data_IF_766315408823
#
_entry.id   IF_766315408823
#
_cell.length_a   1.000
_cell.length_b   1.000
_cell.length_c   1.000
_cell.angle_alpha   90.00
_cell.angle_beta   90.00
_cell.angle_gamma   90.00
#
_symmetry.space_group_name_H-M   'P 1'
#
loop_
_entity.id
_entity.type
_entity.pdbx_description
1 polymer ?
#
# COMPACT_ATOMS: atom_id res chain seq x y z
N UNK A 1 17.08 -12.38 -10.98
CA UNK A 1 16.11 -13.48 -11.15
C UNK A 1 15.04 -12.11 -11.70
N UNK A 2 14.23 -12.85 -12.90
CA UNK A 2 13.19 -11.52 -13.60
C UNK A 2 11.60 -12.21 -12.59
N UNK A 3 10.49 -11.13 -12.35
CA UNK A 3 9.37 -11.69 -12.19
C UNK A 3 8.50 -10.96 -12.49
N UNK A 4 8.95 -9.96 -13.51
CA UNK A 4 8.13 -8.62 -14.03
C UNK A 4 6.89 -9.29 -14.92
N UNK A 5 7.27 -10.28 -15.52
CA UNK A 5 5.68 -11.30 -16.19
C UNK A 5 4.68 -11.01 -15.07
N UNK A 6 4.77 -11.62 -13.47
CA UNK A 6 3.88 -11.09 -12.39
C UNK A 6 2.98 -10.02 -12.11
N UNK A 7 3.97 -9.05 -12.36
CA UNK A 7 4.19 -7.31 -12.18
C UNK A 7 3.06 -6.93 -13.33
N UNK A 8 3.02 -7.58 -14.62
CA UNK A 8 2.48 -7.47 -15.42
C UNK A 8 0.85 -7.80 -15.26
N UNK A 9 0.83 -9.19 -14.60
CA UNK A 9 -0.60 -9.84 -14.33
C UNK A 9 -1.26 -9.07 -13.48
N UNK A 10 -0.15 -8.83 -12.74
CA UNK A 10 -1.16 -7.52 -11.39
C UNK A 10 -1.72 -6.67 -11.99
N UNK A 11 -1.01 -5.89 -12.60
CA UNK A 11 -1.37 -4.28 -13.19
C UNK A 11 -2.59 -4.65 -14.03
N UNK A 12 -2.40 -5.50 -14.82
CA UNK A 12 -3.92 -6.00 -15.82
C UNK A 12 -5.06 -6.81 -15.68
N UNK A 13 -4.77 -7.67 -14.08
CA UNK A 13 -5.62 -8.12 -14.13
C UNK A 13 -7.14 -7.74 -12.99
N UNK A 14 -6.62 -6.93 -12.10
CA UNK A 14 -7.17 -6.24 -10.74
C UNK A 14 -7.21 -5.00 -10.67
N UNK A 15 -7.72 -4.74 -9.75
CA UNK A 15 -7.57 -3.14 -9.10
C UNK A 15 -7.05 -3.43 -7.40
N UNK A 16 -7.70 -4.36 -6.82
CA UNK A 16 -7.05 -4.27 -5.42
C UNK A 16 -6.88 -5.18 -4.43
N UNK A 17 -5.28 -5.44 -4.66
CA UNK A 17 -4.92 -6.49 -3.99
C UNK A 17 -3.89 -6.41 -2.69
N UNK A 18 -4.36 -7.57 -2.07
CA UNK A 18 -3.53 -7.94 -0.45
C UNK A 18 -2.35 -8.51 -0.72
N UNK A 19 -1.10 -8.40 -0.12
CA UNK A 19 0.21 -9.72 -0.18
C UNK A 19 0.26 -9.40 1.67
N UNK A 20 -0.05 -10.55 2.10
CA UNK A 20 1.02 -10.68 3.54
C UNK A 20 1.76 -12.31 3.67
N UNK A 21 3.22 -11.42 3.90
CA UNK A 21 4.10 -12.64 3.61
C UNK A 21 5.16 -11.95 5.31
N UNK A 22 6.12 -13.12 5.64
CA UNK A 22 6.74 -12.76 6.95
C UNK A 22 7.42 -11.71 6.21
N UNK A 23 8.33 -10.87 7.77
CA UNK A 23 9.15 -9.82 7.45
C UNK A 23 10.72 -10.26 6.36
N UNK A 24 11.25 -9.60 5.14
CA UNK A 24 12.22 -9.71 4.72
C UNK A 24 11.65 -10.85 3.68
N UNK A 25 10.72 -10.83 3.26
CA UNK A 25 10.34 -11.87 1.37
C UNK A 25 10.05 -10.93 0.93
N UNK A 26 10.43 -9.58 0.71
CA UNK A 26 11.06 -9.20 -0.58
C UNK A 26 9.37 -8.02 -1.62
N UNK A 27 8.58 -7.77 -0.41
CA UNK A 27 7.85 -7.29 -0.42
C UNK A 27 7.77 -5.78 -0.62
N UNK A 28 8.65 -5.01 -0.08
CA UNK A 28 9.26 -3.64 -0.40
C UNK A 28 10.14 -3.81 -1.61
N UNK A 29 10.82 -4.33 -2.56
CA UNK A 29 11.24 -4.59 -3.41
C UNK A 29 9.74 -4.50 -4.40
N UNK A 30 9.24 -5.48 -4.24
CA UNK A 30 8.11 -5.23 -4.60
C UNK A 30 6.87 -4.21 -4.83
N UNK A 31 7.07 -3.64 -3.83
CA UNK A 31 6.27 -2.25 -3.90
C UNK A 31 6.97 -0.91 -4.45
N UNK A 32 8.13 -1.30 -4.47
CA UNK A 32 8.90 -0.23 -5.16
C UNK A 32 8.99 -0.61 -6.84
N UNK A 33 9.05 -1.60 -7.14
CA UNK A 33 8.67 -1.90 -8.66
C UNK A 33 7.55 -1.34 -8.84
N UNK A 34 6.40 -1.98 -8.59
CA UNK A 34 4.71 -1.24 -8.83
C UNK A 34 5.05 -0.06 -8.76
N UNK A 35 5.76 0.50 -7.98
CA UNK A 35 6.07 2.84 -7.99
C UNK A 35 6.89 2.44 -9.45
N UNK A 36 7.54 2.22 -9.63
CA UNK A 36 8.55 2.49 -11.19
C UNK A 36 7.71 2.35 -11.93
N UNK A 37 6.69 0.97 -12.20
CA UNK A 37 6.32 0.54 -13.52
C UNK A 37 4.77 1.88 -14.07
N UNK A 38 4.41 2.04 -12.10
CA UNK A 38 2.93 3.03 -12.67
C UNK A 38 3.49 4.45 -12.57
N UNK A 39 5.06 4.82 -12.53
CA UNK A 39 5.57 6.20 -12.78
C UNK A 39 5.90 6.18 -14.32
N UNK A 40 5.63 4.83 -15.10
CA UNK A 40 6.71 5.11 -16.51
C UNK A 40 7.83 4.90 -16.49
N UNK A 41 8.68 4.43 -15.65
CA UNK A 41 10.11 4.46 -15.50
C UNK A 41 10.75 2.77 -16.11
N UNK A 42 10.05 2.77 -17.48
CA UNK A 42 10.56 2.20 -18.77
C UNK A 42 12.06 1.45 -18.73
N UNK A 43 12.71 2.36 -18.41
CA UNK A 43 14.44 2.44 -18.73
C UNK A 43 14.84 1.21 -17.85
N UNK A 44 13.75 1.23 -16.62
CA UNK A 44 14.48 0.53 -15.38
C UNK A 44 14.12 -0.87 -15.58
N UNK A 45 13.36 -1.27 -16.50
CA UNK A 45 12.41 -2.27 -16.55
C UNK A 45 13.35 -3.03 -18.16
N UNK A 46 13.89 -2.50 -18.83
CA UNK A 46 14.34 -3.17 -20.06
C UNK A 46 15.36 -4.48 -19.85
N UNK A 47 15.06 -5.50 -21.08
CA UNK A 47 15.24 -6.71 -21.27
C UNK A 47 14.40 -7.53 -20.25
N UNK A 48 13.73 -7.33 -19.22
CA UNK A 48 12.99 -7.95 -18.40
C UNK A 48 11.72 -8.54 -19.03
N UNK A 49 11.18 -9.15 -18.88
CA UNK A 49 9.88 -10.12 -18.93
C UNK A 49 8.46 -9.07 -19.60
N UNK A 50 8.73 -8.26 -18.63
CA UNK A 50 7.73 -7.13 -18.37
C UNK A 50 8.17 -5.78 -20.00
N UNK A 51 8.81 -6.07 -19.76
CA UNK A 51 9.32 -4.83 -21.25
C UNK A 51 8.83 -5.02 -22.16
N UNK A 52 8.80 -6.62 -22.85
CA UNK A 52 8.31 -7.70 -24.00
C UNK A 52 6.55 -7.36 -24.12
N UNK A 53 6.00 -7.52 -22.66
CA UNK A 53 4.81 -7.12 -22.49
C UNK A 53 3.90 -5.97 -22.47
N UNK A 54 4.44 -5.23 -21.70
CA UNK A 54 4.35 -3.42 -21.48
C UNK A 54 4.44 -2.41 -23.05
N UNK A 55 3.25 -1.85 -23.66
CA UNK A 55 3.05 -1.75 -24.57
C UNK A 55 3.17 -0.01 -24.59
N UNK A 56 2.48 0.51 -23.40
CA UNK A 56 1.42 1.78 -23.90
C UNK A 56 2.42 2.91 -22.41
N UNK A 57 2.91 1.89 -21.30
CA UNK A 57 3.95 2.76 -20.68
C UNK A 57 3.49 4.47 -19.38
N UNK A 58 1.91 4.11 -19.46
CA UNK A 58 1.70 5.17 -19.19
C UNK A 58 1.46 5.41 -17.52
N UNK A 59 1.69 6.52 -17.49
CA UNK A 59 2.11 7.74 -16.21
C UNK A 59 0.75 7.47 -15.35
N UNK A 60 1.01 7.33 -14.01
CA UNK A 60 -0.32 7.49 -12.74
C UNK A 60 0.27 8.56 -11.91
N UNK A 61 -0.60 9.13 -11.18
CA UNK A 61 -0.77 10.04 -9.83
C UNK A 61 -0.17 8.65 -8.46
N UNK A 62 0.98 8.38 -8.58
CA UNK A 62 1.19 6.92 -7.49
C UNK A 62 1.30 8.02 -6.05
N UNK A 63 0.80 6.99 -5.34
CA UNK A 63 0.63 7.85 -3.65
C UNK A 63 0.82 6.47 -2.96
N UNK A 64 2.06 6.50 -2.02
CA UNK A 64 2.72 5.47 -1.21
C UNK A 64 3.29 5.78 0.05
N UNK A 65 2.39 5.27 0.95
CA UNK A 65 2.28 5.30 2.20
C UNK A 65 3.21 3.79 2.99
N UNK A 66 4.77 3.97 3.34
CA UNK A 66 5.63 3.16 4.30
C UNK A 66 5.33 3.29 5.39
N UNK A 67 5.42 2.39 6.42
CA UNK A 67 5.41 2.66 8.04
C UNK A 67 6.13 1.14 8.33
N UNK A 68 6.91 0.29 7.41
CA UNK A 68 7.90 -0.19 7.81
C UNK A 68 9.07 -0.02 8.41
N UNK A 69 9.41 1.38 9.05
CA UNK A 69 10.76 2.32 9.35
C UNK A 69 10.30 2.61 10.27
N UNK A 70 8.99 2.87 11.01
CA UNK A 70 8.93 3.53 12.09
C UNK A 70 8.50 2.70 12.97
N UNK A 71 8.69 3.82 14.51
CA UNK A 71 8.16 2.70 16.00
C UNK A 71 7.12 2.93 15.79
N UNK A 72 5.93 2.77 16.18
CA UNK A 72 4.59 3.02 16.84
C UNK A 72 4.31 2.85 18.13
N UNK A 73 5.35 2.87 19.12
CA UNK A 73 5.21 2.61 20.57
C UNK A 73 4.75 4.32 21.32
N UNK A 74 5.30 5.18 20.90
CA UNK A 74 4.91 6.21 20.77
C UNK A 74 3.38 6.61 20.76
N UNK A 75 2.32 7.34 21.15
CA UNK A 75 0.99 7.23 21.30
C UNK A 75 0.80 8.84 19.52
N UNK A 76 1.44 9.49 19.70
CA UNK A 76 1.51 10.48 18.96
C UNK A 76 1.96 10.46 17.24
N UNK A 77 2.97 9.24 17.17
CA UNK A 77 3.45 9.20 15.88
C UNK A 77 2.96 8.40 14.60
N UNK A 78 1.39 8.08 14.58
CA UNK A 78 0.65 7.33 13.94
C UNK A 78 0.08 8.30 13.50
N UNK A 79 -0.76 9.70 13.79
CA UNK A 79 -0.90 10.34 13.39
C UNK A 79 -0.29 11.66 12.75
N UNK A 80 1.01 11.77 13.71
CA UNK A 80 2.48 12.49 13.37
C UNK A 80 2.84 12.24 11.93
N UNK A 81 2.96 10.79 11.77
CA UNK A 81 2.90 10.13 10.28
C UNK A 81 2.32 10.74 8.92
N UNK A 82 1.03 10.70 9.28
CA UNK A 82 -0.27 10.81 8.59
C UNK A 82 -0.59 11.99 8.30
N UNK A 83 -0.46 13.06 8.99
CA UNK A 83 -0.25 14.54 9.11
C UNK A 83 1.04 14.78 7.91
N UNK A 84 2.17 14.50 8.38
CA UNK A 84 3.14 14.76 7.70
C UNK A 84 2.75 13.80 6.01
N UNK A 85 2.26 12.95 5.73
CA UNK A 85 2.48 12.37 4.12
C UNK A 85 0.79 13.71 4.11
N UNK A 86 -0.11 13.61 4.07
CA UNK A 86 -1.43 14.52 3.60
C UNK A 86 -0.83 15.61 3.45
N UNK A 87 -0.57 16.22 4.59
CA UNK A 87 0.25 17.79 4.10
C UNK A 87 0.90 17.84 3.18
N UNK A 88 2.08 17.04 2.39
CA UNK A 88 2.47 16.91 1.60
C UNK A 88 1.88 17.06 0.34
N UNK A 89 1.26 16.35 0.12
CA UNK A 89 -0.13 15.93 -0.98
C UNK A 89 -0.87 16.65 -1.19
N UNK A 90 -1.27 17.55 -0.35
CA UNK A 90 -2.25 19.03 -0.13
C UNK A 90 -1.38 20.09 -0.87
N UNK A 91 -0.13 19.92 -0.27
CA UNK A 91 0.84 20.94 -1.35
C UNK A 91 0.56 20.95 -2.62
N UNK A 92 0.67 19.81 -3.20
CA UNK A 92 0.74 19.34 -4.57
C UNK A 92 -1.23 19.49 -5.25
N UNK A 93 -1.89 18.67 -4.50
CA UNK A 93 -3.22 18.55 -4.91
C UNK A 93 -4.26 19.97 -4.58
N UNK A 94 -4.00 20.52 -3.22
CA UNK A 94 -5.09 21.10 -3.06
C UNK A 94 -5.59 20.87 -1.63
N UNK A 95 -6.08 21.51 -0.73
CA UNK A 95 -6.64 21.08 0.74
C UNK A 95 -8.60 21.27 0.54
N UNK A 96 -8.90 20.33 0.47
CA UNK A 96 -10.61 20.68 0.83
C UNK A 96 -11.16 21.43 1.72
N UNK A 97 -11.59 22.38 1.83
CA UNK A 97 -12.44 23.65 2.64
C UNK A 97 -13.06 22.67 3.49
N UNK A 98 -14.15 21.45 3.23
CA UNK A 98 -14.64 20.84 4.28
C UNK A 98 -14.16 19.33 4.52
N UNK A 99 -13.05 18.91 4.30
CA UNK A 99 -12.07 17.47 4.66
C UNK A 99 -11.28 18.07 6.12
N UNK A 100 -11.95 17.38 7.27
CA UNK A 100 -11.16 17.50 8.26
C UNK A 100 -10.17 16.65 8.80
N UNK A 101 -10.79 15.18 8.97
CA UNK A 101 -9.97 14.26 8.67
C UNK A 101 -9.14 13.86 8.37
N UNK A 102 -8.16 12.83 8.25
CA UNK A 102 -7.15 12.52 7.07
C UNK A 102 -7.91 11.88 6.27
N UNK A 103 -9.05 10.76 6.39
CA UNK A 103 -9.66 9.88 5.30
C UNK A 103 -9.92 11.33 4.54
N UNK A 104 -11.38 11.83 4.71
CA UNK A 104 -12.01 13.10 3.68
C UNK A 104 -10.45 13.63 3.24
N UNK A 105 -9.57 14.16 3.74
CA UNK A 105 -8.39 14.88 3.09
C UNK A 105 -8.17 13.93 2.03
N UNK A 106 -7.66 12.80 2.27
CA UNK A 106 -6.60 12.05 1.34
C UNK A 106 -7.91 11.62 0.07
N UNK A 107 -9.22 11.44 0.59
CA UNK A 107 -9.93 11.38 -0.87
C UNK A 107 -10.08 12.79 -1.47
N UNK A 108 -10.41 13.76 -0.52
CA UNK A 108 -10.40 15.24 -1.80
C UNK A 108 -8.99 15.16 -2.59
N UNK A 109 -7.82 15.17 -1.85
CA UNK A 109 -6.13 14.67 -2.79
C UNK A 109 -6.58 13.79 -3.90
N UNK A 110 -6.68 12.68 -3.89
CA UNK A 110 -7.45 11.38 -4.66
C UNK A 110 -8.17 11.79 -6.44
N UNK A 111 -9.10 12.86 -5.87
CA UNK A 111 -10.07 13.39 -6.50
C UNK A 111 -9.42 14.52 -7.58
N UNK A 112 -8.24 15.40 -6.85
CA UNK A 112 -8.01 16.23 -7.44
C UNK A 112 -6.53 16.27 -8.45
N UNK A 113 -6.23 14.58 -7.66
CA UNK A 113 -5.01 13.89 -8.50
C UNK A 113 -5.63 13.67 -9.97
N UNK A 114 -6.67 12.92 -9.63
CA UNK A 114 -6.66 12.38 -10.96
C UNK A 114 -7.78 13.54 -11.78
N UNK A 115 -8.28 14.39 -11.30
CA UNK A 115 -8.61 15.92 -12.36
C UNK A 115 -7.34 16.26 -12.68
N UNK A 116 -6.53 16.39 -12.29
CA UNK A 116 -5.16 17.21 -12.81
C UNK A 116 -4.21 16.39 -13.39
N UNK A 117 -3.83 15.24 -13.43
CA UNK A 117 -3.72 14.11 -14.01
C UNK A 117 -3.72 13.71 -15.21
N UNK A 118 -5.44 13.93 -14.97
CA UNK A 118 -6.56 13.04 -16.21
C UNK A 118 -6.61 11.32 -15.62
N UNK A 119 -5.35 10.90 -14.89
CA UNK A 119 -5.62 9.20 -14.72
C UNK A 119 -6.31 9.03 -13.66
N UNK A 120 -6.42 7.76 -13.28
CA UNK A 120 -6.92 7.29 -12.12
C UNK A 120 -5.61 7.12 -10.77
N UNK A 121 -5.69 7.08 -9.67
CA UNK A 121 -4.50 6.79 -8.93
C UNK A 121 -4.47 5.52 -8.39
N UNK A 122 -2.96 5.69 -8.33
CA UNK A 122 -2.40 4.47 -7.66
C UNK A 122 -2.03 4.67 -6.38
N UNK A 123 -2.47 3.53 -5.65
CA UNK A 123 -2.02 3.39 -4.28
C UNK A 123 -1.66 2.93 -3.35
N UNK A 124 -0.12 2.67 -2.56
CA UNK A 124 0.58 1.85 -2.43
C UNK A 124 0.88 1.90 -1.20
N UNK A 125 0.35 0.67 0.01
CA UNK A 125 0.72 1.00 1.28
C UNK A 125 1.21 -0.62 1.89
N UNK A 126 2.20 0.17 2.12
CA UNK A 126 3.74 -0.58 2.77
C UNK A 126 3.27 -0.79 4.36
N UNK A 127 3.35 -1.96 5.00
CA UNK A 127 3.64 -2.72 6.65
C UNK A 127 1.96 -2.18 7.11
N UNK A 128 1.19 -2.04 6.21
CA UNK A 128 -0.03 -1.58 6.80
C UNK A 128 -0.87 -1.64 8.60
N UNK A 129 -0.37 -2.52 8.92
CA UNK A 129 -0.32 -3.43 10.34
C UNK A 129 0.66 -2.99 11.56
N UNK A 130 1.62 -2.51 10.73
CA UNK A 130 2.92 -2.34 11.79
C UNK A 130 2.39 -1.59 12.69
N UNK A 131 1.34 -0.23 12.64
CA UNK A 131 1.07 0.21 14.02
C UNK A 131 0.55 -0.11 14.87
N UNK A 132 -0.36 -1.30 14.61
CA UNK A 132 -1.18 -2.14 15.30
C UNK A 132 -0.38 -3.33 16.20
N UNK A 133 0.55 -3.76 15.26
CA UNK A 133 1.52 -4.59 15.83
C UNK A 133 2.65 -4.58 16.68
N UNK A 134 3.18 -3.09 16.86
CA UNK A 134 4.10 -2.66 17.42
C UNK A 134 3.37 -2.64 18.74
N UNK A 135 2.27 -2.71 18.48
CA UNK A 135 1.62 -2.21 19.62
C UNK A 135 1.09 -2.94 20.70
N UNK A 136 0.20 -4.37 20.34
CA UNK A 136 -0.28 -5.32 20.51
C UNK A 136 0.43 -5.73 21.62
N UNK A 137 -0.66 -6.17 22.87
CA UNK A 137 -0.03 -6.30 24.03
C UNK A 137 0.82 -6.08 24.82
N UNK A 138 1.76 -4.82 24.65
CA UNK A 138 1.80 -3.90 25.01
C UNK A 138 1.51 -3.09 26.50
N UNK A 139 0.21 -3.45 26.53
CA UNK A 139 -0.55 -2.61 27.45
C UNK A 139 -0.81 -0.80 27.45
N UNK A 140 0.37 -0.62 26.38
CA UNK A 140 0.22 1.01 26.52
C UNK A 140 -1.29 2.04 25.90
N UNK A 141 -1.15 2.75 26.38
CA UNK A 141 -2.54 3.81 26.30
C UNK A 141 -1.97 4.98 25.98
N UNK A 142 -3.42 5.99 24.95
CA UNK A 142 -3.32 7.08 25.03
C UNK A 142 -4.50 7.26 25.33
N UNK A 143 -3.99 9.31 26.09
CA UNK A 143 -5.29 9.84 26.58
C UNK A 143 -5.84 10.70 26.15
N UNK A 144 -6.93 10.90 25.83
CA UNK A 144 -7.85 11.55 24.93
C UNK A 144 -9.29 12.47 25.88
N UNK A 145 -8.68 13.53 26.50
CA UNK A 145 -9.68 14.17 27.47
C UNK A 145 -9.30 13.30 28.71
N UNK A 146 -10.54 12.94 28.95
CA UNK A 146 -11.03 12.53 29.96
C UNK A 146 -10.99 10.75 30.16
N UNK A 147 -10.73 10.54 28.55
CA UNK A 147 -10.89 8.74 28.53
C UNK A 147 -9.38 8.19 28.16
N UNK A 148 -8.99 7.36 28.53
CA UNK A 148 -7.81 6.21 28.37
C UNK A 148 -8.60 5.33 27.61
N UNK A 149 -7.55 4.84 26.24
CA UNK A 149 -7.41 3.86 25.37
C UNK A 149 -6.72 2.97 25.18
N UNK A 150 -6.66 1.88 25.04
CA UNK A 150 -5.13 0.77 24.62
C UNK A 150 -4.83 1.78 23.27
N UNK A 151 -3.42 1.47 22.99
CA UNK A 151 -2.40 1.99 22.05
C UNK A 151 -2.98 1.55 20.88
N UNK A 152 -2.83 0.02 20.91
CA UNK A 152 -3.53 -0.77 19.77
C UNK A 152 -4.63 -0.45 18.87
N UNK A 153 -6.36 -0.44 20.24
CA UNK A 153 -6.95 0.49 19.97
C UNK A 153 -7.58 1.19 18.89
N UNK A 154 -6.88 2.74 19.43
CA UNK A 154 -6.93 3.72 18.77
C UNK A 154 -6.17 3.67 17.20
N UNK A 155 -4.97 2.92 17.35
CA UNK A 155 -3.93 2.65 15.88
C UNK A 155 -5.06 1.66 15.00
N UNK A 156 -5.74 0.44 15.30
CA UNK A 156 -6.73 -0.24 14.88
C UNK A 156 -7.98 0.80 14.11
N UNK A 157 -8.44 1.50 15.44
CA UNK A 157 -9.65 2.47 14.90
C UNK A 157 -9.18 3.64 13.54
N UNK A 158 -7.98 4.49 13.97
CA UNK A 158 -6.90 5.38 13.11
C UNK A 158 -7.12 5.09 11.51
N UNK A 159 -6.26 3.59 11.78
CA UNK A 159 -6.42 3.20 9.89
C UNK A 159 -7.75 2.87 9.97
N UNK A 160 -8.57 2.30 10.35
CA UNK A 160 -9.66 1.29 9.88
C UNK A 160 -10.33 2.44 9.07
N UNK A 161 -10.88 3.64 9.80
CA UNK A 161 -11.23 5.34 8.99
C UNK A 161 -10.30 5.45 8.08
N UNK A 162 -9.02 5.86 8.27
CA UNK A 162 -8.25 6.44 7.35
C UNK A 162 -8.79 5.52 5.93
N UNK A 163 -8.37 4.06 6.28
CA UNK A 163 -8.72 3.30 4.67
C UNK A 163 -9.62 2.95 4.45
N UNK A 164 -11.07 3.30 5.03
CA UNK A 164 -11.89 3.04 4.92
C UNK A 164 -12.43 3.86 3.41
N UNK A 165 -12.11 5.17 3.45
CA UNK A 165 -12.55 6.03 2.25
C UNK A 165 -11.87 5.75 0.80
N UNK A 166 -10.83 4.56 0.82
CA UNK A 166 -10.68 4.17 -0.19
C UNK A 166 -12.02 4.16 -1.18
N UNK A 167 -12.67 2.70 -0.07
CA UNK A 167 -14.00 2.66 -0.99
C UNK A 167 -15.09 3.64 -1.73
N UNK A 168 -14.79 4.53 -1.02
CA UNK A 168 -15.58 5.48 -1.27
C UNK A 168 -15.11 6.47 -2.67
N UNK A 169 -13.95 6.16 -2.43
CA UNK A 169 -12.96 7.21 -3.82
C UNK A 169 -12.80 5.98 -4.82
N UNK A 170 -13.63 4.84 -4.93
CA UNK A 170 -13.43 3.58 -6.17
C UNK A 170 -12.94 4.19 -7.46
N UNK A 171 -14.22 5.47 -8.06
CA UNK A 171 -14.02 6.11 -9.05
C UNK A 171 -12.73 6.83 -9.61
N UNK A 172 -12.14 7.79 -8.52
CA UNK A 172 -10.48 7.85 -8.51
C UNK A 172 -9.26 7.17 -8.36
N UNK A 173 -9.99 5.81 -8.36
CA UNK A 173 -8.79 4.60 -8.33
C UNK A 173 -8.18 3.87 -9.72
N UNK A 174 -7.31 3.58 -9.56
CA UNK A 174 -6.80 2.65 -10.64
C UNK A 174 -6.11 1.49 -10.21
N UNK A 175 -5.78 1.45 -9.39
CA UNK A 175 -4.60 0.48 -8.53
C UNK A 175 -4.64 0.58 -7.19
N UNK A 176 -4.95 -0.35 -6.04
CA UNK A 176 -4.46 -0.16 -4.60
C UNK A 176 -3.74 -1.71 -4.54
N UNK A 177 -2.31 -1.46 -3.93
CA UNK A 177 -1.69 -2.83 -3.26
C UNK A 177 -1.44 -2.73 -1.59
N UNK A 178 -1.89 -3.22 -1.21
CA UNK A 178 -1.81 -3.00 0.32
C UNK A 178 -1.01 -4.80 0.60
N UNK A 179 0.12 -4.13 1.83
CA UNK A 179 1.02 -5.39 2.44
C UNK A 179 1.24 -5.32 3.54
N UNK A 180 1.37 -6.63 4.23
CA UNK A 180 1.65 -6.55 5.67
C UNK A 180 1.88 -8.10 6.12
N UNK A 181 2.02 -8.39 7.37
CA UNK A 181 2.17 -9.86 8.22
C UNK A 181 1.09 -10.45 8.22
N UNK A 182 -0.06 -9.51 8.64
CA UNK A 182 -1.01 -10.49 9.01
C UNK A 182 -2.55 -9.59 8.76
N UNK A 183 -3.50 -10.16 8.50
CA UNK A 183 -5.06 -9.45 8.26
C UNK A 183 -5.81 -9.33 10.04
N UNK A 184 -5.99 -8.02 9.86
CA UNK A 184 -6.67 -7.94 11.16
C UNK A 184 -8.03 -7.18 10.76
N UNK A 185 -8.94 -8.32 10.84
CA UNK A 185 -10.67 -8.24 10.37
C UNK A 185 -11.29 -7.04 11.10
N UNK A 186 -11.07 -6.45 11.90
CA UNK A 186 -11.60 -5.31 12.44
C UNK A 186 -11.10 -3.68 11.82
N UNK A 187 -9.76 -3.75 11.59
CA UNK A 187 -8.66 -2.48 11.46
C UNK A 187 -8.56 -2.55 9.83
N UNK A 188 -9.29 -3.81 9.03
CA UNK A 188 -8.92 -3.97 7.53
C UNK A 188 -10.03 -2.85 6.37
N UNK A 189 -8.93 -2.34 5.45
CA UNK A 189 -9.64 -1.51 4.22
C UNK A 189 -10.71 -2.26 3.72
N UNK A 190 -11.02 -3.57 3.62
CA UNK A 190 -11.33 -4.80 3.02
C UNK A 190 -12.86 -5.52 2.94
N UNK A 191 -13.14 -4.99 4.35
CA UNK A 191 -15.25 -5.02 4.52
C UNK A 191 -15.73 -4.70 3.29
N UNK A 192 -15.18 -3.20 2.67
CA UNK A 192 -16.18 -3.40 2.23
C UNK A 192 -15.97 -3.30 -0.14
N UNK A 193 -15.02 -3.65 0.02
CA UNK A 193 -14.49 -3.61 -1.34
C UNK A 193 -15.07 -4.83 -2.17
N UNK A 194 -15.57 -4.87 -2.79
CA UNK A 194 -16.27 -5.86 -3.76
C UNK A 194 -15.53 -7.03 -4.81
N UNK A 195 -14.40 -6.21 -4.75
CA UNK A 195 -13.12 -6.56 -5.74
C UNK A 195 -11.52 -7.11 -4.97
N UNK A 196 -11.48 -7.31 -4.01
CA UNK A 196 -10.53 -7.22 -3.07
C UNK A 196 -10.05 -8.72 -3.02
N UNK A 197 -9.00 -8.76 -3.84
CA UNK A 197 -8.00 -10.06 -3.83
C UNK A 197 -6.72 -10.44 -3.19
N UNK A 198 -7.15 -11.29 -2.02
CA UNK A 198 -5.91 -11.92 -1.17
C UNK A 198 -4.99 -12.42 -1.75
N UNK A 199 -3.85 -12.18 -2.52
CA UNK A 199 -3.14 -13.22 -3.16
C UNK A 199 -2.37 -13.97 -2.24
N UNK A 200 -2.30 -14.08 -1.09
CA UNK A 200 -1.32 -14.61 0.16
C UNK A 200 -1.77 -15.64 -0.20
N UNK A 201 -2.46 -16.39 -0.25
CA UNK A 201 -2.15 -18.39 -0.52
C UNK A 201 -2.83 -18.41 -2.41
N UNK A 202 -2.75 -17.90 -3.27
CA UNK A 202 -3.04 -17.69 -4.46
C UNK A 202 -1.63 -17.94 -5.51
N UNK A 203 -1.91 -19.38 -5.69
CA UNK A 203 -0.93 -20.46 -6.58
C UNK A 203 0.13 -19.09 -7.48
N UNK A 204 -0.97 -18.65 -8.12
CA UNK A 204 -0.25 -18.01 -9.84
C UNK A 204 0.78 -16.91 -8.70
N UNK A 205 0.48 -16.13 -7.92
CA UNK A 205 1.32 -15.48 -7.18
C UNK A 205 2.09 -16.18 -6.09
N UNK A 206 2.86 -16.97 -5.74
CA UNK A 206 3.22 -17.75 -5.16
C UNK A 206 4.86 -17.07 -5.34
N UNK A 207 5.63 -17.08 -6.29
CA UNK A 207 6.65 -16.84 -6.16
C UNK A 207 6.79 -15.52 -6.36
N UNK A 208 5.86 -14.58 -6.41
CA UNK A 208 5.88 -13.01 -6.56
C UNK A 208 6.85 -12.71 -5.66
N UNK A 209 7.01 -13.13 -4.55
CA UNK A 209 7.91 -12.68 -3.57
C UNK A 209 8.60 -13.82 -2.77
N UNK A 210 9.68 -13.63 -3.14
CA UNK A 210 10.61 -14.53 -2.85
C UNK A 210 11.63 -15.34 -3.81
N UNK A 211 12.32 -16.84 -3.06
CA UNK A 211 13.00 -17.41 -4.44
C UNK A 211 12.51 -19.09 -4.78
N UNK A 212 12.21 -19.11 -6.00
CA UNK A 212 11.92 -20.91 -5.79
C UNK A 212 13.07 -21.40 -5.60
N UNK A 213 13.33 -22.88 -5.30
CA UNK A 213 14.07 -23.89 -5.48
C UNK A 213 14.77 -24.29 -6.87
N UNK A 214 14.32 -23.72 -8.10
CA UNK A 214 14.88 -24.06 -9.46
C UNK A 214 15.58 -22.43 -9.94
N UNK A 215 14.67 -21.65 -9.08
CA UNK A 215 15.00 -20.06 -9.23
C UNK A 215 16.66 -20.34 -8.66
N UNK A 216 16.95 -20.87 -7.78
CA UNK A 216 18.03 -20.88 -6.59
C UNK A 216 19.34 -21.91 -7.42
N UNK A 217 18.95 -22.81 -8.50
CA UNK A 217 19.71 -23.46 -9.10
C UNK A 217 20.20 -23.07 -10.39
N UNK A 218 19.11 -21.97 -10.87
CA UNK A 218 19.52 -21.17 -12.10
C UNK A 218 20.38 -20.38 -12.29
N UNK A 219 20.11 -19.56 -11.10
CA UNK A 219 21.00 -18.09 -10.86
C UNK A 219 22.03 -18.33 -9.70
N UNK A 220 22.70 -19.79 -9.11
CA UNK A 220 23.08 -19.27 -7.86
C UNK A 220 24.03 -20.99 -8.11
N UNK A 221 23.38 -21.99 -8.65
CA UNK A 221 24.72 -22.76 -9.00
C UNK A 221 26.09 -22.18 -9.22
N UNK A 222 26.89 -22.77 -8.38
CA UNK A 222 28.19 -22.02 -8.21
C UNK A 222 29.07 -22.20 -10.33
N UNK A 223 29.92 -22.09 -10.77
CA UNK A 223 30.59 -22.65 -11.83
C UNK A 223 31.01 -24.09 -12.10
#
# INVERSE_FOLDING_TARGET
MDKTDLIYQLVTTGKIYFLSRPRRFGKSLLVSTLKCYFQGRKELFRGLAIDKLETEWAEYPVFHIDFSKISFLNPDVLEEKLEEQISAWEQVYGKGEFAFDFGSRFAYILKQAHKQFGKRCVVLIEAYDKPVLDTLGTGLKIKRDTNELLLETHHKQLLGSFYSILKSSDEDLHFVFITGMTKFTQATPFSGFNNFNDISMTEQYETLCGITQEELEHYFAEP
#
